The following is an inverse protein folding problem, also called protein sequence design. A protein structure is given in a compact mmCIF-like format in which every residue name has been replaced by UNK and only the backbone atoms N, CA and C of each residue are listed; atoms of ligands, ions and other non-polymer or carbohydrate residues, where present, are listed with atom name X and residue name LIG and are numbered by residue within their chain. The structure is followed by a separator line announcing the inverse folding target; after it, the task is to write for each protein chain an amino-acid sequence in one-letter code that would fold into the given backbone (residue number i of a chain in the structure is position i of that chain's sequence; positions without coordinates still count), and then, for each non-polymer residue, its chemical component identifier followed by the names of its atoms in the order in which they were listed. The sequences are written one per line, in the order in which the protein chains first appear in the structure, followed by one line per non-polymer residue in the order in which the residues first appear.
data_IF_007879285818
#
_entry.id   IF_007879285818
#
_cell.length_a   1.000
_cell.length_b   1.000
_cell.length_c   1.000
_cell.angle_alpha   90.00
_cell.angle_beta   90.00
_cell.angle_gamma   90.00
#
_symmetry.space_group_name_H-M   'P 1'
#
loop_
_entity.id
_entity.type
_entity.pdbx_description
1 polymer ?
#
# COMPACT_ATOMS: atom_id res chain seq x y z
N UNK A 1 0.25 -9.85 1.25
CA UNK A 1 -0.83 -11.03 1.52
C UNK A 1 -2.43 -10.43 1.31
N UNK A 2 -3.02 -9.29 1.23
CA UNK A 2 -3.90 -8.56 0.74
C UNK A 2 -4.02 -8.54 -0.94
N UNK A 3 -3.22 -7.87 -1.53
CA UNK A 3 -3.18 -8.62 -2.82
C UNK A 3 -3.43 -10.11 -3.53
N UNK A 4 -2.98 -10.96 -2.99
CA UNK A 4 -2.76 -12.45 -2.89
C UNK A 4 -4.68 -13.04 -2.48
N UNK A 5 -4.77 -12.64 -1.40
CA UNK A 5 -6.44 -12.64 -0.74
C UNK A 5 -7.25 -12.00 -1.86
N UNK A 6 -6.80 -11.32 -2.96
CA UNK A 6 -7.44 -10.50 -4.31
C UNK A 6 -7.24 -11.57 -5.24
N UNK A 7 -6.95 -12.04 -5.53
CA UNK A 7 -6.07 -13.21 -6.35
C UNK A 7 -5.10 -12.89 -7.23
N UNK A 8 -4.59 -11.72 -6.87
CA UNK A 8 -3.28 -11.41 -7.34
C UNK A 8 -1.80 -11.87 -7.35
N UNK A 9 -1.09 -12.54 -8.41
CA UNK A 9 0.20 -12.80 -7.83
C UNK A 9 0.64 -11.58 -7.68
N UNK A 10 1.76 -12.06 -6.24
CA UNK A 10 2.21 -10.99 -5.46
C UNK A 10 3.69 -11.63 -4.59
N UNK A 11 4.58 -10.72 -4.61
CA UNK A 11 6.20 -11.45 -3.68
C UNK A 11 6.35 -10.65 -2.74
N UNK A 12 7.05 -10.87 -1.70
CA UNK A 12 7.87 -9.68 -0.71
C UNK A 12 9.04 -10.01 -0.85
N UNK A 13 9.76 -8.73 -0.72
CA UNK A 13 11.77 -8.94 -0.57
C UNK A 13 11.40 -7.62 0.60
N UNK A 14 11.98 -8.03 1.56
CA UNK A 14 12.69 -7.34 3.05
C UNK A 14 13.66 -7.90 3.62
N UNK A 15 14.00 -7.87 4.71
CA UNK A 15 15.18 -8.28 5.42
C UNK A 15 14.37 -9.17 6.82
N UNK A 16 15.12 -10.33 6.83
CA UNK A 16 14.31 -11.15 7.52
C UNK A 16 15.47 -11.27 8.85
N UNK A 17 15.16 -11.62 10.58
CA UNK A 17 16.25 -11.53 11.51
C UNK A 17 16.37 -13.18 11.74
N UNK A 18 16.73 -13.48 12.51
CA UNK A 18 17.03 -14.99 12.90
C UNK A 18 15.61 -15.25 14.54
N UNK A 19 14.77 -14.80 14.76
CA UNK A 19 14.16 -14.56 16.31
C UNK A 19 12.84 -15.40 15.46
N UNK A 20 11.57 -15.97 16.16
CA UNK A 20 10.39 -16.53 16.00
C UNK A 20 9.78 -15.35 15.52
N UNK A 21 9.62 -14.42 15.46
CA UNK A 21 9.22 -13.45 14.25
C UNK A 21 9.28 -13.39 13.15
N UNK A 22 10.36 -13.33 13.26
CA UNK A 22 10.80 -13.48 11.52
C UNK A 22 10.52 -15.08 10.92
N UNK A 23 10.73 -16.24 11.56
CA UNK A 23 10.39 -17.56 11.46
C UNK A 23 8.85 -17.54 11.32
N UNK A 24 8.01 -16.97 12.06
CA UNK A 24 6.50 -16.60 12.09
C UNK A 24 6.08 -16.34 10.60
N UNK A 25 6.54 -14.91 10.32
CA UNK A 25 6.44 -14.29 9.09
C UNK A 25 6.73 -14.90 7.55
N UNK A 26 8.13 -15.29 7.91
CA UNK A 26 8.77 -16.26 6.77
C UNK A 26 8.06 -17.15 6.49
N UNK A 27 7.24 -18.11 7.01
CA UNK A 27 6.75 -19.35 7.33
C UNK A 27 4.90 -19.10 6.95
N UNK A 28 4.52 -17.81 7.50
CA UNK A 28 3.01 -17.24 6.95
C UNK A 28 2.93 -17.01 5.49
N UNK A 29 4.04 -16.44 4.68
CA UNK A 29 4.21 -15.71 3.51
C UNK A 29 4.37 -17.03 2.62
N UNK A 30 5.40 -18.52 2.48
CA UNK A 30 5.32 -19.33 1.82
C UNK A 30 4.38 -20.07 1.86
N UNK A 31 3.06 -20.34 3.40
CA UNK A 31 2.64 -20.78 3.41
C UNK A 31 1.51 -20.47 2.50
N UNK A 32 1.45 -19.55 2.05
CA UNK A 32 0.49 -18.86 1.30
C UNK A 32 1.15 -18.41 -0.26
N UNK A 33 1.85 -19.16 -0.33
CA UNK A 33 2.64 -19.39 -1.68
C UNK A 33 3.15 -17.75 -1.99
N UNK A 34 2.87 -16.98 -1.29
CA UNK A 34 3.96 -15.42 -1.71
C UNK A 34 5.29 -16.08 -1.88
N UNK A 35 6.07 -15.45 -3.25
CA UNK A 35 7.23 -15.64 -3.27
C UNK A 35 8.39 -14.74 -2.35
N UNK A 36 9.26 -15.10 -1.21
CA UNK A 36 10.19 -14.63 -0.72
C UNK A 36 11.60 -14.69 -1.21
N UNK A 37 11.72 -14.79 -2.68
CA UNK A 37 13.57 -15.40 -2.67
C UNK A 37 14.08 -14.29 -3.22
N UNK A 38 13.90 -13.09 -2.99
CA UNK A 38 14.65 -12.03 -2.69
C UNK A 38 14.67 -11.23 -1.95
N UNK A 39 14.47 -12.19 -0.54
CA UNK A 39 14.18 -12.01 0.69
C UNK A 39 15.89 -11.79 1.77
N UNK A 40 16.44 -11.23 2.57
CA UNK A 40 17.51 -11.48 2.68
C UNK A 40 17.27 -11.68 4.46
N UNK A 41 18.57 -12.62 5.19
CA UNK A 41 18.36 -12.78 6.27
C UNK A 41 19.80 -12.17 7.37
N UNK A 42 19.84 -11.98 8.07
CA UNK A 42 20.88 -11.38 8.89
C UNK A 42 20.16 -12.21 10.33
N UNK A 43 21.82 -12.15 11.28
CA UNK A 43 21.61 -12.34 12.41
C UNK A 43 20.62 -11.31 13.77
N UNK A 44 20.14 -11.56 13.93
CA UNK A 44 19.32 -10.17 14.80
C UNK A 44 17.88 -10.26 14.85
N UNK A 45 17.22 -9.18 15.67
CA UNK A 45 16.17 -9.09 15.80
C UNK A 45 14.98 -8.39 14.54
N UNK A 46 13.71 -9.34 14.18
CA UNK A 46 13.08 -8.97 13.41
C UNK A 46 12.01 -7.43 13.86
N UNK A 47 11.77 -6.93 12.66
CA UNK A 47 11.41 -5.39 12.68
C UNK A 47 10.04 -5.91 13.69
N UNK A 48 9.96 -5.09 14.63
CA UNK A 48 8.14 -5.76 15.48
C UNK A 48 8.03 -4.30 16.19
N UNK A 49 6.81 -4.27 16.23
CA UNK A 49 5.46 -3.10 16.96
C UNK A 49 4.45 -3.82 17.24
N UNK A 50 4.90 -4.51 18.69
CA UNK A 50 3.78 -4.65 19.62
C UNK A 50 2.32 -4.44 20.01
N UNK A 51 1.25 -4.21 19.80
CA UNK A 51 0.32 -3.57 20.49
C UNK A 51 -0.37 -4.60 21.35
N UNK A 52 -1.49 -3.38 21.65
CA UNK A 52 -2.43 -4.32 23.16
C UNK A 52 -3.98 -3.87 22.01
N UNK A 53 -4.72 -4.29 23.19
CA UNK A 53 -6.25 -4.69 22.32
C UNK A 53 -6.59 -3.58 24.00
N UNK A 54 -7.06 -2.51 24.22
CA UNK A 54 -7.80 -1.92 25.08
C UNK A 54 -9.15 -1.59 24.57
N UNK A 55 -10.12 -2.26 25.43
CA UNK A 55 -11.33 -1.70 24.59
C UNK A 55 -11.77 -1.76 23.40
N UNK A 56 -11.51 -2.82 22.46
CA UNK A 56 -11.44 -2.67 21.18
C UNK A 56 -10.62 -2.20 20.17
N UNK A 57 -9.68 -1.38 20.72
CA UNK A 57 -9.16 -0.74 20.34
C UNK A 57 -7.61 -0.85 20.21
N UNK A 58 -6.61 -0.52 19.48
CA UNK A 58 -5.18 -0.64 19.60
C UNK A 58 -4.17 -0.03 20.08
N UNK A 59 -3.73 -0.38 20.94
CA UNK A 59 -2.92 0.79 21.73
C UNK A 59 -1.31 0.47 21.33
N UNK A 60 -0.63 0.86 20.65
CA UNK A 60 0.72 0.41 20.36
C UNK A 60 1.31 0.83 21.40
N UNK A 61 2.56 -0.55 21.92
CA UNK A 61 3.51 -0.60 23.21
C UNK A 61 4.71 0.02 22.80
N UNK A 62 4.88 0.32 21.83
CA UNK A 62 6.19 1.04 21.01
C UNK A 62 6.80 -0.05 19.53
N UNK A 63 8.13 0.24 19.51
CA UNK A 63 8.66 -0.88 18.43
C UNK A 63 10.39 -0.86 18.77
N UNK A 64 11.01 -1.97 18.08
CA UNK A 64 12.31 -2.07 18.07
C UNK A 64 12.96 -1.06 17.06
N UNK A 65 11.96 -0.33 16.35
CA UNK A 65 12.49 0.92 15.53
C UNK A 65 12.91 0.24 13.88
N UNK A 66 12.38 -1.03 13.57
CA UNK A 66 12.67 -1.99 12.14
C UNK A 66 13.70 -2.82 12.18
N UNK A 67 14.12 -3.06 13.43
CA UNK A 67 15.46 -4.10 14.05
C UNK A 67 16.45 -4.14 12.44
N UNK A 68 16.68 -5.40 12.10
CA UNK A 68 17.40 -5.76 10.87
C UNK A 68 16.93 -4.90 9.67
N UNK A 69 15.88 -5.08 9.97
CA UNK A 69 15.61 -3.96 8.24
C UNK A 69 15.79 -2.53 8.33
N UNK A 70 16.33 -1.94 9.48
CA UNK A 70 16.77 -1.01 9.76
C UNK A 70 18.33 -0.96 10.19
N UNK A 71 18.71 -1.93 10.42
CA UNK A 71 20.22 -2.20 10.67
C UNK A 71 20.67 -2.50 8.90
N UNK A 72 20.39 -2.68 8.51
CA UNK A 72 20.87 -3.74 6.93
C UNK A 72 19.13 -3.76 5.62
N UNK A 73 19.42 -2.15 5.31
CA UNK A 73 18.47 -1.63 4.23
C UNK A 73 18.83 -2.05 3.08
N UNK A 74 17.75 -2.45 2.41
CA UNK A 74 17.87 -3.07 0.86
C UNK A 74 18.95 -2.30 0.30
N UNK A 75 19.67 -2.82 -0.46
CA UNK A 75 20.55 -2.19 -1.33
C UNK A 75 20.60 -3.12 -2.82
N UNK A 76 19.16 -2.60 -3.64
CA UNK A 76 18.87 -3.13 -4.78
C UNK A 76 20.11 -3.62 -5.71
N UNK A 77 20.51 -4.88 -6.06
CA UNK A 77 21.28 -5.35 -7.13
C UNK A 77 20.78 -5.08 -8.51
N UNK A 78 21.42 -5.35 -9.39
CA UNK A 78 20.77 -5.23 -10.77
C UNK A 78 20.13 -7.13 -11.12
N UNK A 79 20.31 -7.78 -9.72
CA UNK A 79 19.11 -8.80 -10.38
C UNK A 79 17.85 -8.56 -9.64
N UNK A 80 18.05 -7.80 -8.23
CA UNK A 80 16.72 -7.55 -7.84
C UNK A 80 15.90 -6.48 -8.80
N UNK A 81 16.42 -5.65 -9.85
CA UNK A 81 16.05 -4.24 -10.69
C UNK A 81 15.21 -5.17 -11.63
N UNK A 82 15.93 -6.63 -12.28
CA UNK A 82 15.68 -7.67 -13.10
C UNK A 82 14.10 -8.30 -12.69
N UNK A 83 14.51 -8.83 -11.11
CA UNK A 83 13.09 -9.17 -10.50
C UNK A 83 11.97 -8.19 -10.07
N UNK A 84 12.43 -6.92 -10.47
CA UNK A 84 11.53 -6.25 -9.46
C UNK A 84 10.60 -5.61 -11.09
N UNK A 85 11.31 -5.75 -12.58
CA UNK A 85 10.58 -5.49 -13.67
C UNK A 85 9.78 -6.66 -14.12
N UNK A 86 9.81 -7.25 -13.35
CA UNK A 86 8.02 -7.79 -13.51
C UNK A 86 7.06 -7.65 -13.26
N UNK A 87 7.20 -6.97 -12.05
CA UNK A 87 5.35 -6.57 -11.51
C UNK A 87 4.75 -5.31 -11.83
N UNK A 88 3.74 -5.04 -12.19
CA UNK A 88 3.05 -4.14 -12.26
C UNK A 88 3.34 -2.75 -11.13
N UNK A 89 3.64 -2.94 -9.50
CA UNK A 89 2.95 -2.15 -8.92
C UNK A 89 4.63 -2.73 -7.77
N UNK A 90 5.04 -1.75 -7.37
CA UNK A 90 6.15 -1.92 -5.74
C UNK A 90 5.66 -1.23 -4.95
N UNK A 91 5.02 -1.58 -3.68
CA UNK A 91 4.45 -1.40 -2.56
C UNK A 91 5.83 -1.19 -1.59
N UNK A 92 6.04 0.20 -1.30
CA UNK A 92 6.94 0.08 -0.50
C UNK A 92 6.02 1.38 1.05
N UNK A 93 7.06 1.46 1.98
CA UNK A 93 6.63 2.37 3.36
C UNK A 93 7.57 3.05 4.03
N UNK A 94 7.38 3.70 4.41
CA UNK A 94 8.04 5.09 5.60
C UNK A 94 8.80 4.06 6.60
N UNK A 95 8.34 2.56 6.86
CA UNK A 95 9.07 1.38 7.71
C UNK A 95 9.99 0.88 7.04
N UNK A 96 9.89 0.89 5.52
CA UNK A 96 10.93 -0.19 5.18
C UNK A 96 12.32 0.17 4.66
N UNK A 97 12.99 1.25 5.07
CA UNK A 97 13.89 2.16 4.82
C UNK A 97 14.35 1.95 3.32
N UNK A 98 14.19 2.20 2.25
CA UNK A 98 14.55 1.83 1.40
C UNK A 98 14.63 2.90 0.45
N UNK A 99 14.22 4.20 1.26
CA UNK A 99 14.37 5.29 0.51
C UNK A 99 15.50 6.32 -0.08
N UNK A 100 16.67 5.16 -0.26
CA UNK A 100 17.74 5.38 -1.43
C UNK A 100 17.32 5.10 -2.14
N UNK A 101 16.74 4.11 -2.37
CA UNK A 101 16.77 3.23 -3.61
C UNK A 101 15.40 3.73 -4.82
N UNK A 102 14.56 4.95 -4.04
CA UNK A 102 13.53 5.09 -4.87
C UNK A 102 14.19 5.77 -6.47
N UNK A 103 15.14 6.69 -6.26
CA UNK A 103 15.73 6.99 -7.23
C UNK A 103 15.63 6.03 -8.66
N UNK A 104 16.28 4.85 -7.95
CA UNK A 104 17.13 3.89 -8.65
C UNK A 104 15.49 3.30 -9.75
N UNK A 105 14.52 2.78 -8.76
CA UNK A 105 13.35 2.39 -8.86
C UNK A 105 12.51 3.11 -10.21
N UNK A 106 12.35 4.39 -9.81
CA UNK A 106 11.75 5.38 -10.94
C UNK A 106 12.68 5.76 -12.02
N UNK A 107 13.72 5.66 -11.97
CA UNK A 107 14.45 5.76 -12.94
C UNK A 107 14.75 4.66 -14.49
N UNK A 108 14.23 3.35 -13.48
CA UNK A 108 13.96 2.34 -14.30
C UNK A 108 12.54 2.49 -14.99
N UNK A 109 11.59 3.06 -14.82
CA UNK A 109 10.47 3.78 -15.06
C UNK A 109 9.45 2.46 -14.52
N UNK A 110 9.57 1.27 -13.17
CA UNK A 110 8.87 0.89 -12.33
C UNK A 110 8.15 1.99 -11.27
N UNK A 111 6.40 1.48 -11.34
CA UNK A 111 5.79 2.06 -10.55
C UNK A 111 6.01 1.81 -9.09
N UNK A 112 5.92 2.83 -8.37
CA UNK A 112 6.03 2.91 -6.81
C UNK A 112 4.97 3.68 -6.16
N UNK A 113 4.17 2.26 -5.38
CA UNK A 113 3.43 3.24 -4.18
C UNK A 113 4.25 3.16 -3.17
N UNK A 114 3.87 4.21 -2.36
CA UNK A 114 4.46 4.83 -0.94
C UNK A 114 3.72 4.79 0.11
N UNK A 115 3.82 4.11 1.09
CA UNK A 115 2.94 4.34 2.47
C UNK A 115 3.43 5.35 3.41
N UNK A 116 3.29 6.61 3.53
CA UNK A 116 3.68 7.94 4.44
C UNK A 116 3.31 7.45 5.81
N UNK A 117 1.87 6.50 5.97
CA UNK A 117 1.26 5.97 7.45
C UNK A 117 0.72 8.01 7.75
N UNK A 118 0.84 8.11 8.91
CA UNK A 118 0.10 9.61 9.73
C UNK A 118 1.08 10.40 9.59
N UNK A 119 2.58 10.45 8.86
CA UNK A 119 3.92 11.06 9.11
C UNK A 119 4.79 11.33 7.86
N UNK A 120 3.63 12.08 6.98
CA UNK A 120 4.36 12.79 6.29
C UNK A 120 4.33 13.80 6.36
N UNK A 121 6.04 14.36 6.50
CA UNK A 121 6.69 15.42 7.07
C UNK A 121 7.14 16.45 5.45
N UNK A 122 6.90 17.30 5.25
CA UNK A 122 7.52 18.15 3.63
C UNK A 122 8.63 18.37 4.07
N UNK A 123 9.29 18.75 4.62
CA UNK A 123 10.75 19.07 4.95
C UNK A 123 11.94 17.79 4.47
N UNK A 124 11.38 16.65 4.99
CA UNK A 124 11.61 15.41 5.02
C UNK A 124 11.50 14.57 3.71
N UNK A 125 10.40 14.31 2.82
CA UNK A 125 10.02 13.75 2.63
C UNK A 125 9.20 14.04 0.99
N UNK A 126 9.40 15.87 0.42
CA UNK A 126 9.23 16.44 -0.39
C UNK A 126 10.41 15.87 -1.37
N UNK A 127 11.16 15.37 -1.84
CA UNK A 127 12.35 15.14 -2.57
C UNK A 127 11.94 13.77 -2.76
N UNK A 128 11.11 13.30 -1.67
CA UNK A 128 10.57 11.53 -2.27
C UNK A 128 9.22 11.27 -3.43
N UNK A 129 8.39 12.53 -3.43
CA UNK A 129 7.63 12.31 -4.32
C UNK A 129 7.67 12.54 -5.52
N UNK A 130 9.17 12.78 -6.45
CA UNK A 130 8.96 12.82 -6.88
C UNK A 130 9.84 11.37 -8.10
N UNK A 131 9.77 10.74 -7.27
CA UNK A 131 10.33 9.45 -7.28
C UNK A 131 9.09 8.04 -7.29
N UNK A 132 8.16 9.05 -6.90
CA UNK A 132 7.33 7.73 -6.55
C UNK A 132 5.55 8.29 -7.97
N UNK A 133 4.69 6.62 -7.82
CA UNK A 133 3.85 6.77 -8.82
C UNK A 133 2.08 7.51 -8.17
N UNK A 134 2.54 6.66 -6.74
CA UNK A 134 1.40 7.11 -5.87
C UNK A 134 1.87 7.18 -4.26
N UNK A 135 1.39 8.46 -3.21
CA UNK A 135 2.04 8.43 -2.42
C UNK A 135 0.54 8.15 -1.52
N UNK A 136 0.92 6.89 -0.60
CA UNK A 136 -0.32 6.81 0.38
C UNK A 136 -0.10 6.79 1.45
N UNK A 137 -1.42 7.74 2.49
CA UNK A 137 -1.35 8.43 3.78
C UNK A 137 -3.06 8.00 4.58
N UNK A 138 -2.20 7.90 5.16
CA UNK A 138 -3.37 7.90 6.99
C UNK A 138 -3.65 9.45 7.56
N UNK A 139 -4.47 9.57 7.58
CA UNK A 139 -5.03 11.66 7.48
C UNK A 139 -6.39 11.38 8.09
N UNK A 140 -6.83 10.53 9.09
CA UNK A 140 -7.95 11.12 9.72
C UNK A 140 -8.23 11.84 10.83
N UNK A 141 -7.39 12.11 11.08
CA UNK A 141 -7.01 13.78 12.04
C UNK A 141 -7.06 14.89 11.48
N UNK A 142 -6.86 14.61 10.07
CA UNK A 142 -6.95 16.15 9.11
C UNK A 142 -8.40 16.36 8.64
N UNK A 143 -8.83 17.67 9.06
CA UNK A 143 -9.85 18.49 8.44
C UNK A 143 -10.12 18.27 6.60
N UNK A 144 -11.11 18.62 6.10
CA UNK A 144 -11.45 18.24 4.36
C UNK A 144 -10.04 18.71 3.87
N UNK A 145 -10.26 20.51 3.94
CA UNK A 145 -9.67 21.15 3.43
C UNK A 145 -8.22 21.23 3.84
N UNK A 146 -7.72 20.62 4.63
CA UNK A 146 -6.04 20.24 4.85
C UNK A 146 -6.12 18.80 4.35
N UNK A 147 -7.15 18.14 3.87
CA UNK A 147 -6.29 16.83 3.10
C UNK A 147 -6.18 17.35 1.78
N UNK A 148 -7.05 18.49 1.24
CA UNK A 148 -7.29 18.72 0.13
C UNK A 148 -5.51 19.62 0.12
N UNK A 149 -5.04 20.39 0.93
CA UNK A 149 -3.86 20.88 0.74
C UNK A 149 -2.69 19.96 0.76
N UNK A 150 -2.95 18.74 1.75
CA UNK A 150 -1.81 17.88 1.25
C UNK A 150 -1.84 16.89 0.15
N UNK A 151 -2.42 16.94 -0.55
CA UNK A 151 -2.98 16.53 -1.97
C UNK A 151 -2.00 17.71 -2.72
N UNK A 152 -2.56 18.56 -2.92
CA UNK A 152 -2.19 19.55 -3.59
C UNK A 152 -0.39 19.65 -3.43
N UNK A 153 0.18 19.36 -2.14
CA UNK A 153 1.30 19.96 -1.92
C UNK A 153 1.99 18.68 -2.24
N UNK A 154 1.80 17.47 -2.19
CA UNK A 154 2.27 16.21 -2.72
C UNK A 154 2.31 15.81 -4.44
N UNK A 155 1.37 16.51 -4.64
CA UNK A 155 1.38 16.48 -6.54
C UNK A 155 2.27 17.67 -7.01
N UNK A 156 2.40 18.60 -6.34
CA UNK A 156 3.02 19.61 -6.64
C UNK A 156 4.43 19.67 -6.18
N UNK A 157 5.22 18.41 -5.53
CA UNK A 157 6.21 17.85 -4.96
C UNK A 157 6.57 16.47 -6.16
N UNK A 158 5.70 16.67 -7.06
CA UNK A 158 5.50 15.35 -8.44
C UNK A 158 5.17 14.47 -8.60
N UNK A 159 4.66 13.78 -6.85
CA UNK A 159 3.51 12.52 -7.26
C UNK A 159 2.19 12.77 -7.65
N UNK A 160 2.10 12.28 -8.64
CA UNK A 160 1.10 12.05 -10.00
C UNK A 160 -0.24 11.55 -9.18
N UNK A 161 -0.01 10.91 -8.23
CA UNK A 161 -1.32 9.81 -7.56
C UNK A 161 -1.34 10.18 -6.27
N UNK A 162 -2.12 10.31 -5.28
CA UNK A 162 -2.48 10.45 -3.86
C UNK A 162 -3.96 9.63 -3.58
N UNK A 163 -3.35 8.33 -2.59
CA UNK A 163 -4.46 7.83 -1.99
C UNK A 163 -4.45 8.08 -0.38
N UNK A 164 -5.32 9.01 0.30
CA UNK A 164 -5.64 9.54 1.43
C UNK A 164 -7.33 8.50 2.23
N UNK A 165 -6.11 7.47 3.00
CA UNK A 165 -7.58 6.89 3.85
C UNK A 165 -7.90 8.08 5.50
N UNK A 166 -9.10 8.21 5.29
CA UNK A 166 -9.66 8.81 6.51
C UNK A 166 -10.74 7.95 7.74
N UNK A 167 -10.54 6.90 7.87
CA UNK A 167 -11.04 6.33 9.25
C UNK A 167 -12.50 6.00 8.30
N UNK A 168 -13.06 6.51 9.72
CA UNK A 168 -14.97 6.41 9.40
C UNK A 168 -15.01 7.43 8.28
N UNK A 169 -14.67 8.20 8.15
CA UNK A 169 -14.96 9.72 6.62
C UNK A 169 -14.68 8.99 5.44
N UNK A 170 -14.11 7.74 4.91
CA UNK A 170 -14.13 7.08 3.95
C UNK A 170 -12.44 7.27 3.55
N UNK A 171 -12.25 7.87 2.14
CA UNK A 171 -11.17 8.06 1.63
C UNK A 171 -11.33 9.23 0.53
N UNK A 172 -9.99 9.64 0.05
CA UNK A 172 -9.66 10.95 -0.56
C UNK A 172 -8.50 10.40 -1.99
N UNK A 173 -8.91 10.17 -3.30
CA UNK A 173 -8.14 9.45 -3.94
C UNK A 173 -7.78 10.57 -5.25
N UNK A 174 -6.67 11.58 -5.62
CA UNK A 174 -6.13 12.27 -6.69
C UNK A 174 -5.50 11.35 -7.45
N UNK A 175 -6.10 11.55 -8.61
CA UNK A 175 -5.20 10.27 -9.88
C UNK A 175 -6.19 10.45 -11.01
N UNK A 176 -5.12 10.79 -11.99
CA UNK A 176 -5.36 11.27 -13.56
C UNK A 176 -5.76 12.75 -13.43
N UNK A 177 -5.16 13.72 -12.67
CA UNK A 177 -5.50 14.86 -12.71
C UNK A 177 -7.33 15.56 -11.90
N UNK A 178 -7.80 14.77 -11.89
CA UNK A 178 -8.73 14.53 -10.84
C UNK A 178 -8.90 13.81 -9.40
N UNK A 179 -9.40 14.37 -8.56
CA UNK A 179 -10.05 14.01 -6.93
C UNK A 179 -11.35 13.50 -6.68
N UNK A 180 -11.39 12.16 -6.79
CA UNK A 180 -12.09 11.72 -5.85
C UNK A 180 -12.65 11.09 -4.34
N UNK A 181 -13.54 11.32 -4.17
CA UNK A 181 -14.18 10.73 -2.66
C UNK A 181 -14.50 9.76 -3.10
N UNK A 182 -14.59 8.77 -1.62
CA UNK A 182 -15.37 7.33 -1.81
C UNK A 182 -15.54 7.38 -0.08
N UNK A 183 -16.50 7.23 -0.07
CA UNK A 183 -18.25 6.74 1.24
C UNK A 183 -16.99 5.69 2.45
N UNK A 184 -16.97 5.17 3.27
CA UNK A 184 -16.90 4.21 4.31
C UNK A 184 -18.09 3.30 3.59
N UNK A 185 -17.56 2.00 3.34
CA UNK A 185 -18.53 0.63 4.16
C UNK A 185 -18.64 0.46 5.19
N UNK A 186 -19.65 0.91 6.58
CA UNK A 186 -19.77 0.95 7.51
C UNK A 186 -20.05 -0.76 7.98
N UNK A 187 -18.93 -1.18 8.63
CA UNK A 187 -19.54 -2.20 9.58
C UNK A 187 -19.42 -2.40 11.27
N UNK A 188 -19.94 -3.53 11.70
CA UNK A 188 -19.30 -4.16 13.32
C UNK A 188 -17.94 -4.24 13.10
N UNK A 189 -16.79 -3.78 13.44
CA UNK A 189 -15.90 -3.88 13.52
C UNK A 189 -15.63 -4.66 14.76
N UNK A 190 -14.85 -5.94 14.02
CA UNK A 190 -13.98 -6.62 15.08
C UNK A 190 -12.93 -6.25 15.68
N UNK A 191 -11.50 -5.57 14.18
CA UNK A 191 -10.28 -4.96 14.59
C UNK A 191 -10.24 -3.70 13.28
N UNK A 192 -9.87 -2.79 13.49
CA UNK A 192 -9.51 -2.08 12.66
C UNK A 192 -8.76 -2.06 12.05
N UNK A 193 -7.44 -2.81 12.69
CA UNK A 193 -5.47 -3.35 11.67
C UNK A 193 -5.80 -3.52 10.51
N UNK A 194 -5.37 -2.83 9.60
CA UNK A 194 -4.84 -3.25 8.66
C UNK A 194 -5.99 -2.30 7.51
N UNK A 195 -7.29 -1.82 8.17
CA UNK A 195 -8.31 -1.48 6.65
C UNK A 195 -7.44 -0.01 5.98
N UNK A 196 -6.90 0.85 6.71
CA UNK A 196 -6.02 1.05 5.73
C UNK A 196 -5.19 0.50 4.47
N UNK A 197 -4.36 0.14 5.17
CA UNK A 197 -3.66 -0.99 3.80
C UNK A 197 -4.20 -2.09 2.97
N UNK A 198 -5.71 -2.34 2.97
CA UNK A 198 -6.38 -3.63 2.64
C UNK A 198 -7.02 -2.58 1.07
N UNK A 199 -7.63 -1.50 2.20
CA UNK A 199 -8.23 -0.09 0.79
C UNK A 199 -6.81 0.19 0.04
N UNK A 200 -6.22 0.55 0.40
CA UNK A 200 -4.80 0.96 -0.45
C UNK A 200 -4.47 0.12 -1.63
N UNK A 201 -4.14 -1.03 -0.99
CA UNK A 201 -4.03 -2.16 -1.79
C UNK A 201 -5.39 -2.90 -2.83
N UNK A 202 -6.42 -3.18 -2.12
CA UNK A 202 -7.69 -2.82 -3.29
C UNK A 202 -7.84 -1.86 -4.45
N UNK A 203 -7.54 -0.58 -4.24
CA UNK A 203 -7.52 -0.03 -4.74
C UNK A 203 -6.82 0.08 -5.92
N UNK A 204 -5.34 0.04 -5.31
CA UNK A 204 -4.32 -0.04 -6.39
C UNK A 204 -4.00 -1.10 -7.22
N UNK A 205 -4.43 -2.43 -6.74
CA UNK A 205 -4.00 -3.37 -8.01
C UNK A 205 -5.69 -3.49 -8.76
N UNK A 206 -6.74 -3.21 -8.64
CA UNK A 206 -7.98 -3.24 -9.20
C UNK A 206 -8.27 -2.02 -10.01
N UNK A 207 -7.10 -1.07 -9.65
CA UNK A 207 -7.14 0.39 -10.86
C UNK A 207 -6.34 -0.17 -12.09
N UNK A 208 -5.06 -0.69 -11.68
CA UNK A 208 -4.02 -0.98 -12.45
C UNK A 208 -4.45 -2.39 -13.50
N UNK A 209 -5.26 -3.20 -13.07
CA UNK A 209 -5.89 -4.19 -13.41
C UNK A 209 -7.42 -3.80 -14.18
N UNK A 210 -7.70 -2.82 -14.12
CA UNK A 210 -9.04 -2.45 -14.81
C UNK A 210 -8.62 -1.34 -16.56
N UNK A 211 -7.47 -0.73 -15.71
CA UNK A 211 -6.44 0.27 -16.90
C UNK A 211 -6.09 -0.58 -17.75
N UNK A 212 -5.25 -2.11 -17.48
CA UNK A 212 -4.77 -2.72 -17.71
C UNK A 212 -5.43 -3.14 -19.17
N UNK A 213 -6.86 -3.56 -18.40
CA UNK A 213 -7.71 -4.07 -19.59
C UNK A 213 -8.32 -3.01 -20.46
N UNK A 214 -8.47 -2.61 -20.41
CA UNK A 214 -8.93 -1.07 -20.70
C UNK A 214 -8.60 -0.43 -22.13
N UNK A 215 -6.74 -0.58 -21.50
CA UNK A 215 -5.74 -0.46 -22.62
C UNK A 215 -5.64 -1.74 -24.16
N UNK A 216 -5.78 -2.75 -23.51
CA UNK A 216 -5.18 -4.05 -24.17
C UNK A 216 -6.38 -4.42 -24.84
N UNK A 217 -7.77 -4.52 -24.60
CA UNK A 217 -9.10 -4.61 -25.39
C UNK A 217 -9.83 -3.40 -25.30
N UNK A 218 -9.83 -2.88 -26.57
CA UNK A 218 -10.54 -1.79 -27.57
C UNK A 218 -12.09 -2.78 -27.03
N UNK A 219 -12.85 -2.19 -26.31
CA UNK A 219 -14.42 -3.10 -26.44
C UNK A 219 -15.06 -2.75 -27.74
N UNK A 220 -14.82 -4.24 -28.24
CA UNK A 220 -15.50 -4.81 -29.77
C UNK A 220 -16.73 -4.36 -29.70
N UNK A 221 -17.02 -3.82 -30.37
CA UNK A 221 -19.07 -3.49 -30.48
C UNK A 221 -18.98 -2.27 -30.11
N UNK A 222 -18.46 -1.53 -29.68
CA UNK A 222 -18.62 -0.22 -29.28
C UNK A 222 -18.72 0.93 -30.47
N UNK A 223 -19.12 1.51 -30.81
CA UNK A 223 -19.05 2.63 -31.65
C UNK A 223 -17.79 3.16 -31.64
N UNK A 224 -16.43 3.61 -31.88
CA UNK A 224 -15.50 4.93 -31.76
C UNK A 224 -15.99 5.99 -31.48
N UNK A 225 -16.24 6.11 -30.44
CA UNK A 225 -16.75 7.85 -29.72
C UNK A 225 -17.64 7.67 -28.87
N UNK A 226 -18.33 6.45 -28.43
CA UNK A 226 -19.59 6.64 -27.36
C UNK A 226 -18.96 6.17 -26.05
N UNK A 227 -17.73 5.90 -25.91
CA UNK A 227 -17.11 5.79 -24.31
C UNK A 227 -15.85 6.79 -24.47
N UNK A 228 -15.17 7.51 -24.36
CA UNK A 228 -14.12 8.21 -24.29
C UNK A 228 -13.11 7.41 -23.35
N UNK A 229 -11.70 7.46 -23.69
CA UNK A 229 -10.67 6.90 -22.60
C UNK A 229 -10.86 7.51 -21.56
N UNK A 230 -11.18 8.82 -21.22
CA UNK A 230 -11.25 9.10 -19.96
C UNK A 230 -12.47 9.00 -19.51
N UNK A 231 -13.78 8.52 -19.96
CA UNK A 231 -15.08 7.63 -19.49
C UNK A 231 -14.55 6.24 -18.45
N UNK A 232 -13.87 5.33 -19.28
CA UNK A 232 -13.76 4.41 -19.44
C UNK A 232 -12.66 4.65 -18.03
N UNK A 233 -11.63 5.73 -18.14
CA UNK A 233 -10.40 5.58 -16.92
C UNK A 233 -11.15 5.93 -15.04
N UNK A 234 -12.18 6.97 -15.48
CA UNK A 234 -13.62 7.39 -14.40
C UNK A 234 -13.43 6.58 -13.67
N UNK A 235 -14.48 5.45 -14.98
CA UNK A 235 -15.49 4.29 -14.20
C UNK A 235 -14.58 3.53 -13.59
N UNK A 236 -12.90 2.77 -13.91
CA UNK A 236 -12.19 2.42 -13.53
C UNK A 236 -11.83 2.74 -12.36
N UNK A 237 -12.09 4.20 -11.86
CA UNK A 237 -11.52 4.62 -10.33
C UNK A 237 -12.48 4.62 -9.68
N UNK A 238 -14.05 4.61 -10.26
CA UNK A 238 -14.83 4.68 -9.17
C UNK A 238 -15.48 3.08 -8.60
N UNK A 239 -15.23 2.18 -9.74
CA UNK A 239 -15.27 0.47 -9.43
C UNK A 239 -14.07 0.25 -8.47
N UNK A 240 -12.85 0.38 -8.18
CA UNK A 240 -11.95 0.55 -7.48
C UNK A 240 -12.19 0.85 -6.15
N UNK A 241 -12.47 2.34 -6.50
CA UNK A 241 -12.88 3.05 -4.98
C UNK A 241 -13.91 2.02 -4.57
N UNK A 242 -15.04 1.68 -4.86
CA UNK A 242 -15.94 0.85 -4.31
C UNK A 242 -15.60 -0.73 -3.83
N UNK A 243 -14.73 -1.23 -4.75
CA UNK A 243 -14.20 -2.52 -4.56
C UNK A 243 -13.27 -2.32 -3.13
N UNK A 244 -12.40 -1.20 -3.33
CA UNK A 244 -11.64 -1.02 -1.96
C UNK A 244 -12.51 -0.13 -0.64
N UNK A 245 -12.89 -0.29 -0.50
CA UNK A 245 -14.30 0.05 0.52
C UNK A 245 -14.81 -0.68 1.15
N UNK A 246 -15.40 -2.15 0.37
CA UNK A 246 -16.00 -3.04 0.59
C UNK A 246 -14.88 -4.10 1.51
N UNK A 247 -13.91 -4.08 0.35
CA UNK A 247 -12.44 -4.86 0.89
C UNK A 247 -11.64 -4.57 2.26
N UNK A 248 -12.16 -3.39 2.51
CA UNK A 248 -11.71 -2.49 3.76
C UNK A 248 -12.35 -3.17 4.88
N UNK A 249 -14.20 -2.75 4.69
CA UNK A 249 -15.04 -3.26 6.00
C UNK A 249 -14.81 -4.42 6.23
N UNK A 250 -14.63 -5.75 4.93
CA UNK A 250 -14.37 -7.10 4.84
C UNK A 250 -13.22 -7.42 6.10
N UNK A 251 -12.02 -6.44 6.13
CA UNK A 251 -10.83 -6.65 6.88
C UNK A 251 -11.35 -6.14 8.50
N UNK A 252 -12.17 -5.25 8.20
CA UNK A 252 -12.23 -5.34 9.87
C UNK A 252 -13.09 -5.95 10.34
N UNK A 253 -13.64 -6.67 9.84
CA UNK A 253 -14.21 -8.16 10.52
C UNK A 253 -13.89 -9.48 10.89
N UNK A 254 -12.26 -8.92 10.63
CA UNK A 254 -11.41 -10.10 11.03
C UNK A 254 -10.71 -9.85 12.11
N UNK A 255 -9.75 -10.57 12.83
CA UNK A 255 -8.72 -10.45 13.95
C UNK A 255 -8.08 -10.66 13.20
N UNK A 256 -6.59 -9.69 13.53
CA UNK A 256 -5.47 -9.43 13.00
C UNK A 256 -5.15 -8.86 11.89
N UNK A 257 -5.81 -7.91 11.45
CA UNK A 257 -5.50 -7.77 9.65
C UNK A 257 -6.03 -8.51 9.06
N UNK A 258 -5.49 -9.74 8.36
CA UNK A 258 -5.23 -10.78 7.53
C UNK A 258 -5.74 -11.94 8.44
N UNK A 259 -5.14 -12.48 9.78
CA UNK A 259 -5.89 -13.63 10.54
C UNK A 259 -4.40 -14.26 11.00
N UNK A 260 -3.64 -13.93 11.00
CA UNK A 260 -2.07 -14.47 10.88
C UNK A 260 -1.32 -13.87 11.97
N UNK A 261 -1.91 -13.06 13.14
CA UNK A 261 -1.22 -12.39 14.13
C UNK A 261 -0.84 -13.39 15.17
N UNK A 262 0.28 -13.24 15.78
CA UNK A 262 0.80 -13.69 16.61
C UNK A 262 0.38 -13.39 18.06
N UNK A 263 -0.10 -14.51 18.72
CA UNK A 263 -0.33 -13.72 20.24
C UNK A 263 0.66 -13.93 21.08
N UNK A 264 1.59 -13.27 21.78
CA UNK A 264 2.73 -13.23 22.49
C UNK A 264 2.08 -13.95 24.34
N UNK A 265 2.75 -15.04 24.21
CA UNK A 265 2.43 -15.92 25.57
C UNK A 265 2.53 -15.14 26.68
#
# INVERSE_FOLDING_TARGET
VYADMLGYKSAYMGSFGDDENALHVYRTLKGLGISVDHCRFYIGENGCAPVNIVEGDRVFLGSNKGGVTKEHPIELSALDMEYLSQFDLIHTSIFSYINSQLPKLSSAGLRVSYDFSNQFDEARHKELCAHLWCACLSSSELSYEENRKLISQIVKFGCPNVVLTRGTEGAMVYINGKLYEQSPCLVAATDTMGAGDSFITAFLTSYLDIEGYCRDFPIQGIPSGLISRDDARETAVRISLHKAAVFAASTCQRDGSFGYGHKKK
#
